data_IF_586020419956
#
_entry.id   IF_586020419956
#
_cell.length_a   1.000
_cell.length_b   1.000
_cell.length_c   1.000
_cell.angle_alpha   90.00
_cell.angle_beta   90.00
_cell.angle_gamma   90.00
#
_symmetry.space_group_name_H-M   'P 1'
#
loop_
_entity.id
_entity.type
_entity.pdbx_description
1 polymer ?
#
# COMPACT_ATOMS: atom_id res chain seq x y z
N UNK A 1 -25.92 -14.11 7.94
CA UNK A 1 -26.68 -12.40 8.02
C UNK A 1 -27.54 -12.01 6.81
N UNK A 2 -28.11 -12.37 7.53
CA UNK A 2 -29.55 -11.59 7.12
C UNK A 2 -29.15 -10.68 5.93
N UNK A 3 -29.66 -10.49 4.85
CA UNK A 3 -29.62 -9.81 3.60
C UNK A 3 -31.54 -9.09 4.02
N UNK A 4 -31.14 -7.80 4.38
CA UNK A 4 -32.54 -6.74 4.21
C UNK A 4 -32.60 -6.67 3.05
N UNK A 5 -33.27 -7.03 2.34
CA UNK A 5 -33.96 -6.56 1.33
C UNK A 5 -34.33 -5.38 1.17
N UNK A 6 -33.48 -4.32 0.82
CA UNK A 6 -33.87 -2.90 1.53
C UNK A 6 -34.99 -2.91 0.07
N UNK A 7 -36.18 -2.35 0.02
CA UNK A 7 -37.45 -2.42 -0.50
C UNK A 7 -37.23 -0.74 -0.80
N UNK A 8 -37.45 0.19 -1.85
CA UNK A 8 -37.12 0.91 -2.24
C UNK A 8 -38.75 1.15 -2.40
N UNK A 9 -39.24 2.21 -1.66
CA UNK A 9 -40.86 2.53 -1.65
C UNK A 9 -41.23 3.93 -2.24
N UNK A 10 -41.30 3.95 -3.19
CA UNK A 10 -41.92 5.39 -3.83
C UNK A 10 -43.67 5.59 -4.01
N UNK A 11 -44.21 6.27 -3.12
CA UNK A 11 -45.80 6.73 -2.79
C UNK A 11 -46.23 8.03 -3.97
N UNK A 12 -47.61 8.19 -3.92
CA UNK A 12 -47.75 9.30 -4.54
C UNK A 12 -48.06 9.29 -6.42
N UNK A 13 -48.28 8.05 -6.98
CA UNK A 13 -48.25 8.32 -8.10
C UNK A 13 -50.37 8.56 -8.50
N UNK A 14 -50.34 9.10 -9.20
CA UNK A 14 -51.59 9.25 -9.74
C UNK A 14 -52.70 8.55 -10.46
N UNK A 15 -52.03 7.30 -11.36
CA UNK A 15 -52.70 5.93 -11.77
C UNK A 15 -51.38 5.53 -11.52
N UNK A 16 -52.07 3.96 -12.01
CA UNK A 16 -51.09 2.72 -11.57
C UNK A 16 -50.29 3.07 -13.03
N UNK A 17 -50.62 3.05 -13.99
CA UNK A 17 -49.80 3.24 -15.47
C UNK A 17 -48.74 4.40 -15.29
N UNK A 18 -48.92 5.42 -14.39
CA UNK A 18 -47.31 6.50 -13.84
C UNK A 18 -46.28 5.36 -13.01
N UNK A 19 -47.19 4.79 -12.12
CA UNK A 19 -46.39 3.61 -11.20
C UNK A 19 -45.50 2.78 -11.98
N UNK A 20 -45.96 2.32 -13.03
CA UNK A 20 -45.45 1.12 -14.19
C UNK A 20 -44.33 1.95 -14.91
N UNK A 21 -44.86 3.39 -15.11
CA UNK A 21 -43.96 4.30 -16.16
C UNK A 21 -42.85 4.70 -15.47
N UNK A 22 -43.03 5.14 -14.18
CA UNK A 22 -41.64 5.28 -12.78
C UNK A 22 -41.20 3.86 -13.16
N UNK A 23 -41.41 2.58 -12.47
CA UNK A 23 -40.63 1.56 -12.16
C UNK A 23 -39.46 1.24 -13.76
N UNK A 24 -40.54 1.20 -14.42
CA UNK A 24 -39.75 0.80 -15.79
C UNK A 24 -38.56 1.99 -16.14
N UNK A 25 -39.04 3.04 -16.06
CA UNK A 25 -37.94 4.08 -16.10
C UNK A 25 -36.81 3.88 -15.08
N UNK A 26 -37.10 3.78 -13.84
CA UNK A 26 -36.26 3.16 -12.62
C UNK A 26 -35.11 1.75 -13.02
N UNK A 27 -35.90 1.12 -13.86
CA UNK A 27 -35.32 -0.07 -14.31
C UNK A 27 -34.28 0.06 -15.23
N UNK A 28 -34.66 1.01 -15.94
CA UNK A 28 -33.60 1.20 -16.74
C UNK A 28 -32.53 2.10 -17.07
N UNK A 29 -32.76 2.91 -16.08
CA UNK A 29 -31.91 3.99 -15.32
C UNK A 29 -30.92 2.93 -14.55
N UNK A 30 -31.31 2.45 -13.76
CA UNK A 30 -30.40 1.11 -13.26
C UNK A 30 -29.73 0.10 -14.24
N UNK A 31 -30.29 -0.33 -14.92
CA UNK A 31 -29.84 -1.13 -16.10
C UNK A 31 -29.03 -0.13 -16.85
N UNK A 32 -28.57 1.08 -17.45
CA UNK A 32 -28.36 2.20 -18.16
C UNK A 32 -26.99 2.67 -17.10
N UNK A 33 -26.41 2.78 -15.81
CA UNK A 33 -25.95 2.69 -15.49
C UNK A 33 -24.78 1.75 -14.85
N UNK A 34 -25.29 0.45 -15.08
CA UNK A 34 -24.09 -0.14 -15.35
C UNK A 34 -24.09 -1.19 -17.05
N UNK A 35 -24.60 -0.78 -17.59
CA UNK A 35 -24.19 -0.76 -19.32
C UNK A 35 -22.49 -0.32 -19.50
N UNK A 36 -21.97 -0.07 -18.56
CA UNK A 36 -20.30 -0.24 -19.20
C UNK A 36 -19.60 -0.93 -18.96
N UNK A 37 -18.66 -0.61 -19.67
CA UNK A 37 -17.20 -1.79 -19.34
C UNK A 37 -16.48 -1.10 -18.33
N UNK A 38 -15.84 -2.52 -18.13
CA UNK A 38 -15.03 -2.38 -17.07
C UNK A 38 -14.04 -1.25 -16.50
N UNK A 39 -13.63 -0.53 -17.57
CA UNK A 39 -12.33 0.28 -17.66
C UNK A 39 -13.18 1.38 -17.84
N UNK A 40 -14.66 1.68 -18.62
CA UNK A 40 -15.56 2.96 -17.64
C UNK A 40 -15.97 3.07 -16.67
N UNK A 41 -15.89 1.83 -15.93
CA UNK A 41 -16.52 1.84 -14.46
C UNK A 41 -15.22 2.62 -13.60
N UNK A 42 -14.41 2.31 -14.27
CA UNK A 42 -12.61 2.63 -13.31
C UNK A 42 -12.34 3.58 -13.60
N UNK A 43 -12.65 4.51 -14.42
CA UNK A 43 -13.12 5.87 -14.49
C UNK A 43 -13.68 6.73 -13.52
N UNK A 44 -14.60 5.76 -13.01
CA UNK A 44 -15.78 6.03 -12.36
C UNK A 44 -15.65 6.36 -10.51
N UNK A 45 -15.02 5.57 -10.84
CA UNK A 45 -14.34 4.77 -9.36
C UNK A 45 -13.16 5.88 -9.23
N UNK A 46 -12.47 6.02 -10.28
CA UNK A 46 -11.24 6.60 -10.25
C UNK A 46 -11.38 8.47 -9.39
N UNK A 47 -12.64 8.56 -9.93
CA UNK A 47 -13.58 9.99 -9.58
C UNK A 47 -13.86 9.99 -8.25
N UNK A 48 -14.10 9.05 -7.68
CA UNK A 48 -15.49 8.61 -6.38
C UNK A 48 -14.26 8.30 -5.42
N UNK A 49 -13.15 7.75 -5.59
CA UNK A 49 -12.27 7.33 -4.16
C UNK A 49 -10.82 7.71 -4.35
N UNK A 50 -10.19 8.28 -5.36
CA UNK A 50 -8.86 8.86 -5.78
C UNK A 50 -9.45 10.15 -4.52
N UNK A 51 -9.81 11.19 -4.68
CA UNK A 51 -9.87 12.22 -3.77
C UNK A 51 -10.05 11.96 -2.14
N UNK A 52 -10.11 10.68 -1.87
CA UNK A 52 -10.33 10.03 -0.19
C UNK A 52 -9.24 9.20 -0.24
N UNK A 53 -8.21 9.08 -0.46
CA UNK A 53 -7.23 8.43 -0.92
C UNK A 53 -5.53 9.29 -0.71
N UNK A 54 -5.08 8.57 0.39
CA UNK A 54 -3.39 9.29 0.30
C UNK A 54 -2.39 8.91 -1.47
N UNK A 55 -2.08 9.66 -2.09
CA UNK A 55 -1.63 9.07 -3.67
C UNK A 55 -0.68 7.93 -3.20
N UNK A 56 0.07 7.46 -2.23
CA UNK A 56 0.73 6.08 -2.05
C UNK A 56 -0.39 5.24 -2.59
N UNK A 57 -1.48 5.11 -1.72
CA UNK A 57 -2.61 4.42 -1.76
C UNK A 57 -3.04 4.13 -3.12
N UNK A 58 -3.38 5.26 -3.85
CA UNK A 58 -4.01 5.44 -4.87
C UNK A 58 -3.42 4.56 -5.95
N UNK A 59 -1.41 5.35 -6.11
CA UNK A 59 -1.22 4.85 -6.91
C UNK A 59 -0.50 3.08 -7.46
N UNK A 60 -0.72 2.28 -5.71
CA UNK A 60 -0.77 1.00 -5.71
C UNK A 60 -1.97 0.62 -6.07
N UNK A 61 -2.99 0.99 -5.99
CA UNK A 61 -4.40 0.29 -6.26
C UNK A 61 -4.46 0.58 -7.99
N UNK A 62 -4.08 1.60 -8.19
CA UNK A 62 -4.35 2.21 -9.42
C UNK A 62 -3.38 1.58 -10.94
N UNK A 63 -1.99 1.07 -10.15
CA UNK A 63 -1.26 -0.19 -10.15
C UNK A 63 -1.64 -1.42 -10.77
N UNK A 64 -2.10 -2.09 -9.80
CA UNK A 64 -2.70 -3.77 -9.68
C UNK A 64 -3.98 -3.43 -10.73
N UNK A 65 -4.54 -2.57 -10.08
CA UNK A 65 -6.00 -2.49 -11.43
C UNK A 65 -5.97 -2.55 -13.04
N UNK A 66 -4.93 -1.46 -13.63
CA UNK A 66 -4.44 -0.95 -14.88
C UNK A 66 -3.36 -2.12 -15.19
N UNK A 67 -2.84 -3.08 -14.71
CA UNK A 67 -1.46 -4.41 -14.84
C UNK A 67 -2.01 -5.35 -14.74
N UNK A 68 -3.23 -5.60 -13.88
CA UNK A 68 -3.88 -6.92 -13.81
C UNK A 68 -5.51 -7.01 -13.83
N UNK A 69 -6.00 -6.02 -14.13
CA UNK A 69 -7.65 -6.22 -13.82
C UNK A 69 -7.97 -5.74 -15.36
N UNK A 70 -7.73 -4.61 -15.28
CA UNK A 70 -8.18 -4.12 -16.71
C UNK A 70 -8.01 -4.92 -17.86
N UNK A 71 -6.76 -5.46 -18.05
CA UNK A 71 -5.86 -6.38 -19.19
C UNK A 71 -6.87 -7.31 -19.55
N UNK A 72 -7.67 -7.76 -18.60
CA UNK A 72 -8.96 -9.22 -18.82
C UNK A 72 -10.24 -8.23 -18.94
N UNK A 73 -10.57 -7.66 -18.03
CA UNK A 73 -11.73 -7.43 -17.83
C UNK A 73 -12.07 -6.00 -18.67
N UNK A 74 -11.20 -4.97 -19.32
CA UNK A 74 -11.64 -4.06 -19.73
C UNK A 74 -13.16 -3.49 -20.71
N UNK A 75 -12.49 -4.69 -21.54
CA UNK A 75 -13.58 -4.53 -22.56
C UNK A 75 -14.89 -5.47 -21.99
N UNK A 76 -15.34 -5.38 -21.06
CA UNK A 76 -16.37 -6.59 -20.58
C UNK A 76 -17.35 -5.71 -19.71
N UNK A 77 -18.71 -5.32 -20.00
CA UNK A 77 -19.54 -4.84 -19.39
C UNK A 77 -19.69 -5.43 -17.78
N UNK A 78 -19.50 -4.60 -17.13
CA UNK A 78 -20.15 -4.58 -15.41
C UNK A 78 -21.02 -5.91 -14.72
N UNK A 79 -22.10 -5.73 -15.68
CA UNK A 79 -23.54 -6.22 -16.08
C UNK A 79 -23.04 -7.67 -16.07
N UNK A 80 -22.28 -8.15 -17.11
CA UNK A 80 -21.95 -9.38 -17.90
C UNK A 80 -20.86 -10.48 -17.13
N UNK A 81 -19.95 -9.35 -16.37
CA UNK A 81 -18.86 -10.47 -15.77
C UNK A 81 -19.37 -11.39 -14.79
N UNK A 82 -19.57 -12.49 -14.96
CA UNK A 82 -19.93 -13.80 -14.72
C UNK A 82 -18.88 -14.24 -13.45
N UNK A 83 -19.39 -15.24 -12.22
CA UNK A 83 -18.36 -15.85 -11.52
C UNK A 83 -17.15 -16.67 -12.32
N UNK A 84 -17.80 -17.24 -12.98
CA UNK A 84 -16.82 -18.16 -14.06
C UNK A 84 -15.67 -17.14 -14.62
N UNK A 85 -15.92 -16.07 -15.13
CA UNK A 85 -15.19 -15.14 -15.77
C UNK A 85 -13.76 -15.15 -14.55
N UNK A 86 -14.43 -14.62 -13.01
CA UNK A 86 -13.29 -14.63 -12.43
C UNK A 86 -12.20 -15.38 -11.68
N UNK A 87 -13.45 -17.14 -11.99
CA UNK A 87 -12.54 -18.07 -11.82
C UNK A 87 -11.39 -18.08 -13.10
N UNK A 88 -11.46 -18.05 -14.12
CA UNK A 88 -10.86 -17.94 -15.08
C UNK A 88 -9.39 -17.24 -15.04
N UNK A 89 -10.26 -16.11 -14.27
CA UNK A 89 -9.11 -15.05 -14.33
C UNK A 89 -8.13 -15.36 -12.91
N UNK A 90 -8.49 -15.79 -12.13
CA UNK A 90 -7.64 -16.08 -11.13
C UNK A 90 -6.58 -17.78 -10.90
N UNK A 91 -7.14 -18.00 -12.14
CA UNK A 91 -6.00 -19.68 -12.65
C UNK A 91 -5.45 -19.40 -13.25
N UNK A 92 -5.41 -17.95 -14.29
CA UNK A 92 -4.49 -17.12 -15.27
C UNK A 92 -3.36 -16.35 -14.25
N UNK A 93 -4.00 -15.88 -13.60
CA UNK A 93 -3.11 -15.01 -12.44
C UNK A 93 -2.14 -16.19 -11.51
N UNK A 94 -2.77 -17.37 -10.93
CA UNK A 94 -2.23 -18.36 -10.61
C UNK A 94 -1.06 -19.38 -11.46
N UNK A 95 -1.29 -18.92 -12.61
CA UNK A 95 -0.32 -19.47 -13.59
C UNK A 95 0.88 -19.00 -14.20
N UNK A 96 0.39 -17.47 -14.20
CA UNK A 96 1.72 -16.56 -14.17
C UNK A 96 3.34 -17.02 -13.71
N UNK A 97 4.00 -16.66 -14.64
CA UNK A 97 5.69 -17.05 -14.19
C UNK A 97 6.24 -15.29 -14.70
N UNK A 98 7.22 -15.25 -13.96
CA UNK A 98 7.99 -13.84 -14.25
C UNK A 98 9.26 -14.63 -15.32
N UNK A 99 10.13 -13.71 -15.29
CA UNK A 99 11.11 -13.80 -16.43
C UNK A 99 12.28 -14.90 -15.55
N UNK A 100 12.02 -15.29 -14.26
CA UNK A 100 13.14 -16.13 -13.67
C UNK A 100 12.28 -17.34 -13.42
N UNK A 101 10.69 -17.63 -14.08
CA UNK A 101 9.80 -18.71 -13.81
C UNK A 101 9.00 -18.68 -11.96
N UNK A 102 9.45 -17.87 -11.73
CA UNK A 102 8.98 -17.53 -10.27
C UNK A 102 7.47 -17.00 -10.64
N UNK A 103 6.20 -17.40 -9.64
CA UNK A 103 4.83 -17.21 -9.28
C UNK A 103 4.25 -16.25 -8.77
N UNK A 104 3.41 -15.74 -8.62
CA UNK A 104 3.14 -14.27 -7.78
C UNK A 104 3.20 -15.17 -6.04
N UNK A 105 3.71 -14.57 -5.46
CA UNK A 105 3.33 -15.06 -4.02
C UNK A 105 1.81 -14.87 -3.60
N UNK A 106 1.22 -15.85 -3.04
CA UNK A 106 -0.01 -15.46 -2.31
C UNK A 106 -0.74 -14.49 -1.55
N UNK A 107 0.23 -13.52 -0.85
CA UNK A 107 -0.24 -12.40 -0.74
C UNK A 107 -0.47 -11.29 -1.61
N UNK A 108 0.08 -11.57 -2.66
CA UNK A 108 0.22 -10.62 -3.81
C UNK A 108 -1.31 -10.54 -4.30
N UNK A 109 -1.01 -12.02 -4.53
CA UNK A 109 -2.77 -12.96 -5.19
C UNK A 109 -3.84 -12.14 -4.66
N UNK A 110 -3.68 -12.57 -2.93
CA UNK A 110 -4.91 -11.55 -2.22
C UNK A 110 -5.11 -10.67 -2.38
N UNK A 111 -3.92 -9.64 -2.99
CA UNK A 111 -3.96 -8.14 -2.56
C UNK A 111 -4.53 -7.47 -4.43
N UNK A 112 -4.36 -8.45 -4.76
CA UNK A 112 -4.57 -7.99 -6.55
C UNK A 112 -6.48 -8.33 -6.12
N UNK A 113 -6.62 -9.44 -5.96
CA UNK A 113 -8.17 -10.01 -5.48
C UNK A 113 -9.20 -8.73 -5.05
N UNK A 114 -8.27 -8.47 -3.73
CA UNK A 114 -9.15 -7.74 -2.99
C UNK A 114 -8.95 -6.29 -3.59
N UNK A 115 -8.58 -5.69 -4.71
CA UNK A 115 -8.60 -4.68 -5.40
C UNK A 115 -9.96 -4.58 -6.43
N UNK A 116 -10.03 -5.56 -7.25
CA UNK A 116 -11.44 -6.29 -7.60
C UNK A 116 -12.19 -6.16 -7.08
N UNK A 117 -12.21 -6.93 -5.70
CA UNK A 117 -13.93 -7.09 -5.27
C UNK A 117 -13.93 -5.56 -4.55
N UNK A 118 -12.74 -4.58 -4.52
CA UNK A 118 -13.45 -3.02 -4.20
C UNK A 118 -14.07 -2.54 -5.42
N UNK A 119 -13.46 -2.65 -6.02
CA UNK A 119 -14.26 -1.97 -7.31
C UNK A 119 -15.72 -3.03 -7.05
N UNK A 120 -15.95 -4.29 -7.62
CA UNK A 120 -17.31 -4.54 -7.45
C UNK A 120 -18.46 -4.00 -6.28
N UNK A 121 -17.53 -4.30 -5.01
CA UNK A 121 -18.16 -3.57 -3.76
C UNK A 121 -18.64 -1.89 -3.97
N UNK A 122 -17.88 -1.46 -4.67
CA UNK A 122 -18.35 0.05 -5.07
C UNK A 122 -19.33 0.14 -6.02
N UNK A 123 -19.38 -0.81 -6.68
CA UNK A 123 -20.63 -1.11 -7.82
C UNK A 123 -21.70 -1.05 -7.28
N UNK A 124 -21.77 -2.32 -6.52
CA UNK A 124 -23.02 -2.93 -5.61
C UNK A 124 -23.86 -1.25 -4.76
N UNK A 125 -22.59 -0.63 -4.19
CA UNK A 125 -23.17 -0.08 -2.92
C UNK A 125 -23.53 1.48 -3.64
N UNK A 126 -23.42 1.66 -4.39
CA UNK A 126 -23.38 2.96 -5.21
C UNK A 126 -23.60 3.48 -6.18
N UNK A 127 -23.55 2.36 -7.00
CA UNK A 127 -24.67 2.00 -8.37
C UNK A 127 -25.13 0.87 -8.55
N UNK A 128 -25.69 0.23 -7.56
CA UNK A 128 -26.68 -0.40 -7.75
C UNK A 128 -26.80 -1.68 -8.91
N UNK A 129 -25.23 -2.26 -8.92
CA UNK A 129 -25.02 -3.45 -9.21
C UNK A 129 -25.24 -4.67 -8.43
N UNK A 130 -25.89 -5.83 -8.88
CA UNK A 130 -26.93 -6.63 -8.07
C UNK A 130 -25.98 -7.35 -6.91
N UNK A 131 -24.35 -7.41 -7.43
CA UNK A 131 -23.79 -8.50 -6.40
C UNK A 131 -22.27 -8.15 -6.57
N UNK A 132 -21.57 -8.45 -5.91
CA UNK A 132 -20.40 -8.82 -5.99
C UNK A 132 -19.75 -10.09 -6.58
N UNK A 133 -19.47 -10.60 -7.84
CA UNK A 133 -18.98 -12.09 -8.76
C UNK A 133 -18.32 -12.26 -7.90
N UNK A 134 -17.12 -11.35 -6.93
CA UNK A 134 -15.87 -12.08 -6.75
C UNK A 134 -16.08 -12.97 -5.49
N UNK A 135 -16.80 -12.27 -4.53
CA UNK A 135 -16.98 -13.11 -3.44
C UNK A 135 -17.84 -14.72 -3.47
N UNK A 136 -18.54 -14.95 -4.86
CA UNK A 136 -18.51 -16.35 -5.02
C UNK A 136 -17.77 -16.99 -5.69
N UNK A 137 -16.56 -16.52 -6.46
CA UNK A 137 -15.51 -17.20 -6.63
C UNK A 137 -14.79 -17.85 -6.18
N UNK A 138 -14.52 -17.63 -4.11
CA UNK A 138 -13.71 -18.11 -3.35
C UNK A 138 -12.03 -17.61 -3.36
N UNK A 139 -11.35 -17.54 -2.71
CA UNK A 139 -10.39 -16.75 -2.46
C UNK A 139 -9.10 -17.03 -3.68
N UNK A 140 -8.77 -15.63 -3.87
CA UNK A 140 -6.90 -16.13 -4.70
C UNK A 140 -6.79 -15.36 -3.65
N UNK A 141 -5.27 -16.08 -3.41
CA UNK A 141 -4.50 -16.54 -2.69
C UNK A 141 -4.38 -16.58 -1.21
N UNK A 142 -3.53 -16.63 -0.36
CA UNK A 142 -3.69 -16.60 1.14
C UNK A 142 -2.70 -15.65 2.01
N UNK A 143 -3.40 -15.25 3.34
CA UNK A 143 -1.89 -15.32 4.24
C UNK A 143 -1.40 -15.65 4.86
N UNK A 144 -0.33 -16.25 3.67
CA UNK A 144 0.68 -16.83 4.35
C UNK A 144 1.61 -15.73 4.50
N UNK A 145 2.18 -15.37 5.35
CA UNK A 145 3.25 -14.72 5.94
C UNK A 145 4.63 -15.44 6.45
N UNK A 146 5.92 -15.97 5.76
CA UNK A 146 6.67 -16.00 6.09
C UNK A 146 7.34 -15.88 7.54
N UNK A 147 7.78 -16.66 8.38
CA UNK A 147 8.27 -15.68 9.95
C UNK A 147 9.31 -14.81 9.47
N UNK A 148 9.27 -13.81 10.26
CA UNK A 148 9.99 -12.50 9.82
C UNK A 148 11.35 -12.87 10.68
N UNK A 149 12.32 -13.00 9.76
CA UNK A 149 13.56 -12.50 10.22
C UNK A 149 13.81 -11.12 11.01
N UNK A 150 14.43 -11.19 11.99
CA UNK A 150 15.20 -10.62 12.59
C UNK A 150 17.26 -10.89 12.80
N UNK A 151 17.35 -9.28 13.45
CA UNK A 151 18.71 -9.77 13.56
C UNK A 151 19.00 -10.33 15.53
N UNK A 152 19.81 -11.14 15.91
CA UNK A 152 20.09 -11.11 17.35
C UNK A 152 21.05 -10.21 17.54
N UNK A 153 21.18 -9.20 19.04
CA UNK A 153 22.06 -8.81 19.39
C UNK A 153 23.86 -9.04 18.80
N UNK A 154 23.72 -10.55 19.21
CA UNK A 154 25.03 -11.05 18.07
C UNK A 154 25.46 -10.99 16.76
N UNK A 155 24.48 -11.43 16.07
CA UNK A 155 24.40 -11.06 14.64
C UNK A 155 24.80 -9.70 14.09
N UNK A 156 24.18 -8.41 14.70
CA UNK A 156 23.77 -6.84 14.86
C UNK A 156 25.45 -6.92 15.14
N UNK A 157 25.95 -6.86 16.14
CA UNK A 157 27.68 -6.34 16.46
C UNK A 157 28.46 -7.16 15.53
N UNK A 158 28.24 -8.24 14.80
CA UNK A 158 29.21 -8.79 13.85
C UNK A 158 29.00 -8.12 12.80
N UNK A 159 27.94 -7.65 12.28
CA UNK A 159 27.61 -7.49 10.59
C UNK A 159 28.11 -5.77 11.05
N UNK A 160 27.75 -4.86 11.88
CA UNK A 160 28.11 -3.41 12.14
C UNK A 160 29.27 -2.67 11.41
N UNK A 161 30.15 -3.71 12.54
CA UNK A 161 31.90 -3.37 11.78
C UNK A 161 32.29 -3.12 10.68
N UNK A 162 31.51 -3.69 9.84
CA UNK A 162 32.03 -4.20 8.28
C UNK A 162 31.37 -3.00 7.27
N UNK A 163 30.97 -2.03 8.16
CA UNK A 163 30.08 -1.04 7.51
C UNK A 163 30.84 0.07 7.89
N UNK A 164 32.20 -0.37 8.56
CA UNK A 164 32.95 1.02 9.36
C UNK A 164 33.78 1.80 8.36
N UNK A 165 33.97 1.66 7.23
CA UNK A 165 34.58 2.32 5.54
C UNK A 165 33.07 3.18 5.06
N UNK A 166 31.58 2.75 5.49
CA UNK A 166 30.42 3.33 5.05
C UNK A 166 29.87 4.50 5.47
N UNK A 167 30.04 5.64 6.53
CA UNK A 167 29.88 6.03 7.62
C UNK A 167 28.11 6.56 7.80
N UNK A 168 27.87 6.30 6.32
CA UNK A 168 25.93 6.82 6.81
C UNK A 168 25.44 5.56 6.70
N UNK A 169 25.99 4.53 6.43
CA UNK A 169 25.13 3.00 6.26
C UNK A 169 25.36 2.28 7.38
N UNK A 170 26.59 2.63 8.01
CA UNK A 170 27.06 2.17 9.47
C UNK A 170 26.09 3.04 10.59
N UNK A 171 26.16 4.11 10.28
CA UNK A 171 24.89 5.01 11.02
C UNK A 171 23.15 5.02 11.22
N UNK A 172 23.24 4.78 9.76
CA UNK A 172 21.83 3.93 9.42
C UNK A 172 21.12 2.79 10.04
N UNK A 173 21.83 1.40 9.98
CA UNK A 173 21.98 0.51 10.62
C UNK A 173 22.19 0.37 11.92
N UNK A 174 22.95 1.40 12.70
CA UNK A 174 22.83 1.66 14.16
C UNK A 174 21.18 2.11 14.31
N UNK A 175 21.06 3.07 14.26
CA UNK A 175 19.44 3.70 14.01
C UNK A 175 18.61 2.95 14.06
N UNK A 176 18.67 2.09 12.99
CA UNK A 176 17.72 0.86 12.95
C UNK A 176 17.15 -0.37 13.82
N UNK A 177 18.15 -0.79 14.37
CA UNK A 177 18.71 -1.68 14.83
C UNK A 177 18.36 -1.36 16.41
N UNK A 178 18.89 -0.26 16.73
CA UNK A 178 18.90 0.32 18.52
C UNK A 178 17.30 1.15 18.84
N UNK A 179 17.20 1.76 18.03
CA UNK A 179 15.79 2.53 17.79
C UNK A 179 14.51 2.03 16.96
N UNK A 180 14.73 0.89 16.70
CA UNK A 180 13.66 0.56 15.87
C UNK A 180 12.41 1.25 15.21
N UNK A 181 13.21 2.18 14.05
CA UNK A 181 12.36 3.25 13.20
C UNK A 181 12.52 2.12 11.83
N UNK A 182 11.50 2.81 11.26
CA UNK A 182 10.97 2.02 10.07
C UNK A 182 11.92 3.16 8.78
N UNK A 183 12.70 2.12 8.03
CA UNK A 183 13.42 2.54 6.92
C UNK A 183 12.58 4.47 6.42
N UNK A 184 11.39 4.46 6.03
CA UNK A 184 11.15 5.54 5.67
C UNK A 184 11.29 6.70 6.59
N UNK A 185 11.26 6.48 8.18
CA UNK A 185 11.46 7.27 9.36
C UNK A 185 12.62 8.04 9.25
N UNK A 186 13.89 7.17 8.83
CA UNK A 186 14.96 7.00 8.85
C UNK A 186 15.36 8.20 8.07
N UNK A 187 14.91 7.74 6.68
CA UNK A 187 15.11 8.34 5.44
C UNK A 187 14.78 9.85 5.33
N UNK A 188 13.83 10.46 6.41
CA UNK A 188 13.11 11.83 6.70
C UNK A 188 13.89 12.19 7.83
N UNK A 189 14.67 12.00 8.45
CA UNK A 189 15.47 12.23 9.45
C UNK A 189 16.32 13.73 9.55
N UNK A 190 16.01 14.86 10.43
CA UNK A 190 16.93 16.01 9.81
C UNK A 190 17.78 15.95 11.52
N UNK A 191 18.82 16.62 11.58
CA UNK A 191 19.84 16.96 12.48
C UNK A 191 18.34 17.63 13.60
N UNK A 192 17.31 18.61 13.23
CA UNK A 192 16.47 19.21 14.33
C UNK A 192 15.84 17.88 15.13
N UNK A 193 15.81 16.75 14.58
CA UNK A 193 15.15 15.57 14.87
C UNK A 193 15.22 15.01 16.17
N UNK A 194 16.61 15.32 16.91
CA UNK A 194 17.69 14.63 17.51
C UNK A 194 18.01 15.77 18.52
N UNK A 195 17.83 14.87 19.56
CA UNK A 195 17.67 15.80 21.31
C UNK A 195 18.74 15.16 21.90
N UNK A 196 20.31 15.62 21.67
CA UNK A 196 21.40 14.39 22.29
C UNK A 196 21.36 14.83 23.59
N UNK A 197 21.30 15.72 24.42
CA UNK A 197 20.86 16.47 25.78
C UNK A 197 20.04 14.86 26.12
N UNK A 198 18.58 14.82 26.13
CA UNK A 198 18.00 14.01 26.54
C UNK A 198 18.31 12.35 25.75
N UNK A 199 18.72 12.36 24.78
CA UNK A 199 18.95 10.85 23.84
C UNK A 199 17.90 10.65 23.73
N UNK A 200 17.05 11.44 22.60
CA UNK A 200 15.58 11.40 22.26
C UNK A 200 15.61 11.29 20.83
N UNK A 201 15.02 10.96 19.95
CA UNK A 201 15.17 10.82 18.58
C UNK A 201 13.31 11.13 18.27
N UNK A 202 13.22 12.34 17.99
CA UNK A 202 11.49 12.74 17.36
C UNK A 202 11.13 11.78 15.82
N UNK A 203 10.05 10.79 15.84
CA UNK A 203 9.73 10.72 14.72
C UNK A 203 8.52 11.22 14.34
N UNK A 204 8.74 12.11 13.72
CA UNK A 204 7.57 13.00 12.98
C UNK A 204 6.87 12.78 11.28
N UNK A 205 7.80 11.94 10.89
CA UNK A 205 7.46 12.59 9.48
C UNK A 205 8.09 11.08 8.71
N UNK A 206 7.66 10.53 7.77
CA UNK A 206 8.70 9.36 6.87
C UNK A 206 8.76 10.16 5.20
N UNK A 207 9.38 9.81 4.65
CA UNK A 207 10.17 9.80 3.36
C UNK A 207 9.43 8.67 2.47
N UNK A 208 8.63 8.76 1.52
CA UNK A 208 8.51 7.79 0.27
C UNK A 208 9.15 8.33 -1.31
N UNK A 209 9.50 7.38 -2.52
CA UNK A 209 9.30 7.82 -3.43
C UNK A 209 8.13 7.14 -4.34
N UNK A 210 7.23 8.51 -4.91
CA UNK A 210 5.64 8.02 -5.35
C UNK A 210 6.28 9.02 -6.99
N UNK A 211 5.90 7.90 -7.96
CA UNK A 211 6.02 8.32 -9.32
C UNK A 211 7.50 8.89 -9.61
N UNK A 212 8.87 8.69 -8.71
CA UNK A 212 9.77 8.97 -8.93
C UNK A 212 10.35 10.31 -8.51
N UNK A 213 9.15 11.01 -7.70
CA UNK A 213 9.75 12.21 -7.14
C UNK A 213 9.33 12.00 -5.35
N UNK A 214 10.43 12.26 -4.74
CA UNK A 214 10.75 12.10 -3.18
C UNK A 214 9.52 12.96 -2.46
N UNK A 215 8.79 12.29 -2.11
CA UNK A 215 8.17 12.71 -1.11
C UNK A 215 8.16 12.50 0.42
N UNK A 216 8.06 13.98 1.54
CA UNK A 216 8.33 13.63 2.57
C UNK A 216 6.36 13.55 3.12
N UNK A 217 5.68 13.01 4.10
CA UNK A 217 4.86 12.58 4.34
C UNK A 217 4.56 12.89 6.14
N UNK A 218 3.86 13.01 6.34
CA UNK A 218 3.49 12.75 7.79
C UNK A 218 2.95 11.61 7.96
N UNK A 219 3.25 11.43 9.49
CA UNK A 219 3.23 9.60 9.96
C UNK A 219 1.63 9.38 9.21
N UNK A 220 1.12 7.97 9.33
CA UNK A 220 -0.35 7.65 8.63
C UNK A 220 -0.99 7.69 10.00
N UNK A 221 -0.82 7.55 11.04
CA UNK A 221 -1.50 7.78 12.64
C UNK A 221 -0.75 8.58 13.20
N UNK A 222 -1.77 9.27 14.53
CA UNK A 222 -1.21 9.95 15.30
C UNK A 222 -0.42 9.28 16.22
N UNK A 223 -0.67 8.18 16.46
CA UNK A 223 0.24 7.12 17.67
C UNK A 223 1.54 6.55 17.08
N UNK A 224 1.64 6.97 15.77
CA UNK A 224 3.32 6.94 14.78
C UNK A 224 4.06 8.27 15.45
N UNK A 225 3.61 9.39 15.47
CA UNK A 225 4.11 9.96 16.22
C UNK A 225 4.62 9.86 17.21
N UNK A 226 5.79 9.74 17.85
CA UNK A 226 6.54 9.27 18.24
C UNK A 226 7.89 9.70 19.07
N UNK A 227 8.45 9.80 20.45
CA UNK A 227 9.69 9.76 20.85
C UNK A 227 10.27 8.58 21.02
N UNK A 228 11.82 8.34 20.71
CA UNK A 228 12.43 7.20 20.69
C UNK A 228 13.92 7.42 21.27
N UNK A 229 14.34 6.68 22.55
CA UNK A 229 15.05 7.12 23.35
C UNK A 229 16.49 5.98 22.49
N UNK A 230 17.54 7.29 22.36
CA UNK A 230 18.31 6.33 22.11
C UNK A 230 19.51 5.92 23.40
N UNK A 231 20.17 4.89 22.78
CA UNK A 231 21.35 4.40 23.78
C UNK A 231 22.40 4.94 23.73
N UNK A 232 22.75 5.60 24.74
CA UNK A 232 24.24 6.99 25.11
C UNK A 232 25.12 6.44 24.23
N UNK A 233 25.35 5.05 23.95
CA UNK A 233 26.32 5.21 23.30
C UNK A 233 26.44 5.62 21.88
N UNK A 234 25.05 5.45 21.30
CA UNK A 234 24.15 5.40 19.73
C UNK A 234 23.74 6.84 19.99
N UNK A 235 23.14 7.86 20.40
CA UNK A 235 23.25 9.28 20.48
C UNK A 235 24.90 9.92 20.56
N UNK A 236 25.89 9.51 21.43
CA UNK A 236 26.93 10.06 21.25
C UNK A 236 27.88 10.19 19.66
N UNK A 237 27.75 8.28 19.12
CA UNK A 237 27.86 8.63 17.93
C UNK A 237 27.54 8.94 16.56
N UNK A 238 26.26 9.69 16.70
CA UNK A 238 25.22 10.40 16.27
C UNK A 238 25.74 11.50 16.49
N UNK A 239 26.05 12.40 17.20
CA UNK A 239 26.03 13.48 17.78
C UNK A 239 27.40 13.84 16.69
N UNK A 240 28.65 13.23 16.85
CA UNK A 240 29.89 13.15 16.39
C UNK A 240 29.66 13.32 14.91
N UNK A 241 28.74 12.46 14.41
CA UNK A 241 28.56 12.02 13.16
C UNK A 241 28.19 12.85 12.31
N UNK A 242 26.65 13.75 12.77
CA UNK A 242 25.85 14.82 12.58
C UNK A 242 27.10 16.17 12.58
N UNK A 243 27.69 16.18 13.59
CA UNK A 243 29.12 17.66 13.91
C UNK A 243 29.89 17.27 13.07
N UNK A 244 30.95 15.83 12.69
CA UNK A 244 32.00 16.08 12.02
C UNK A 244 31.42 15.85 10.62
N UNK A 245 30.48 15.57 9.95
CA UNK A 245 30.77 15.71 8.85
C UNK A 245 30.24 16.84 7.69
N UNK A 246 29.07 17.94 8.47
CA UNK A 246 28.52 18.60 7.70
C UNK A 246 28.59 20.14 8.59
N UNK A 247 28.91 20.39 9.38
CA UNK A 247 28.54 21.27 10.62
C UNK A 247 27.32 21.89 10.45
N UNK A 248 26.99 22.12 11.87
CA UNK A 248 25.40 21.88 12.40
C UNK A 248 24.26 22.59 11.50
N UNK A 249 24.56 23.62 10.80
CA UNK A 249 24.13 24.49 10.32
C UNK A 249 23.16 23.92 8.79
N UNK A 250 23.81 23.25 8.12
CA UNK A 250 23.11 22.78 6.75
C UNK A 250 22.41 21.26 6.49
N UNK A 251 22.36 20.52 7.40
CA UNK A 251 21.44 18.91 6.96
C UNK A 251 20.02 19.77 7.34
N UNK A 252 19.87 19.76 5.70
CA UNK A 252 18.27 19.22 5.47
C UNK A 252 17.61 18.03 5.71
N UNK A 253 19.00 16.98 5.47
CA UNK A 253 18.29 15.58 5.36
C UNK A 253 19.30 14.57 5.40
N UNK A 254 19.46 14.03 7.17
CA UNK A 254 20.66 13.40 7.77
C UNK A 254 21.16 11.65 6.00
N UNK A 255 19.90 11.53 5.96
CA UNK A 255 20.08 9.77 5.64
C UNK A 255 19.47 9.57 3.82
N UNK A 256 19.01 10.54 3.17
CA UNK A 256 18.15 10.79 2.29
C UNK A 256 19.03 10.06 0.86
N UNK A 257 19.35 8.68 0.87
CA UNK A 257 20.13 7.80 -0.55
C UNK A 257 19.12 7.71 -1.48
N UNK A 258 19.59 7.34 -2.49
CA UNK A 258 18.69 6.24 -3.12
C UNK A 258 18.17 4.73 -2.65
N UNK A 259 16.89 3.99 -2.69
CA UNK A 259 16.67 3.33 -2.27
C UNK A 259 17.71 1.92 -2.90
N UNK A 260 17.93 1.87 -3.59
CA UNK A 260 18.78 0.74 -4.25
C UNK A 260 20.60 0.55 -3.34
N UNK A 261 20.88 1.87 -2.44
CA UNK A 261 21.87 1.06 -1.87
C UNK A 261 21.99 1.02 -0.61
N UNK A 262 20.43 1.27 0.37
CA UNK A 262 19.59 0.41 1.48
C UNK A 262 19.52 -1.21 1.02
N UNK A 263 18.93 -1.24 0.11
CA UNK A 263 18.62 -2.68 -0.56
C UNK A 263 19.39 -3.72 -0.75
N UNK A 264 20.56 -3.05 -1.45
CA UNK A 264 21.93 -3.97 -1.75
C UNK A 264 22.51 -4.64 -0.63
N UNK A 265 22.81 -3.38 0.07
CA UNK A 265 23.72 -3.79 1.42
C UNK A 265 22.75 -4.65 2.54
N UNK A 266 21.52 -4.15 2.65
CA UNK A 266 20.35 -5.66 3.41
C UNK A 266 21.02 -6.86 2.48
N UNK A 267 20.77 -6.88 1.53
CA UNK A 267 21.43 -8.31 0.87
C UNK A 267 22.73 -8.93 0.81
N UNK A 268 23.33 -8.06 1.38
CA UNK A 268 25.12 -8.19 1.11
C UNK A 268 25.10 -8.63 3.21
N UNK A 269 24.59 -7.75 4.04
CA UNK A 269 24.24 -8.19 5.12
C UNK A 269 23.96 -9.79 5.58
N UNK A 270 22.70 -9.94 4.74
CA UNK A 270 22.07 -11.30 5.01
C UNK A 270 23.15 -12.47 3.95
N UNK A 271 24.28 -12.24 3.58
CA UNK A 271 24.81 -12.73 3.08
C UNK A 271 26.21 -13.41 3.90
N UNK A 272 26.35 -11.81 4.66
CA UNK A 272 27.81 -12.38 5.83
C UNK A 272 27.29 -12.69 7.07
N UNK A 273 26.07 -13.20 7.32
CA UNK A 273 25.41 -13.26 8.76
C UNK A 273 24.69 -14.37 8.66
N UNK A 274 24.57 -15.45 7.16
CA UNK A 274 24.37 -16.52 7.30
C UNK A 274 25.23 -17.47 6.92
#
# INVERSE_FOLDING_TARGET
LDRKNVRKLKRGFATKRKAQEWEQSFLRTKAASMDMTFSEFFTVYEKDVRPKLKENTWWSKEHIIRTKIIPYFGNTKMVDVTVRDIIKWQNMMREYRDSEGKPYSPTYLKSVQAQLSCLFNHAVRFYELPSNPVHRAGALGAEEADEMLFWTKEESLRFIPTMANKPYSYYAFELLYWCGIRMGELRALTAEDFDFEKNILSITKSYQKIKGKDVITKPKTKKSIRKVYMPEQVAREMEDFIHGIYGYSQMKDCFRFPNHIYTMRWIEALRLVA
#
